data_IF_124569720061
#
_entry.id   IF_124569720061
#
_cell.length_a   1.000
_cell.length_b   1.000
_cell.length_c   1.000
_cell.angle_alpha   90.00
_cell.angle_beta   90.00
_cell.angle_gamma   90.00
#
_symmetry.space_group_name_H-M   'P 1'
#
loop_
_entity.id
_entity.type
_entity.pdbx_description
1 polymer ?
#
# COMPACT_ATOMS: atom_id res chain seq x y z
N UNK A 1 15.12 -4.23 1.34
CA UNK A 1 16.12 -4.56 0.57
C UNK A 1 15.44 -4.05 -1.37
N UNK A 2 16.15 -3.30 -2.13
CA UNK A 2 15.81 -3.10 -3.23
C UNK A 2 16.18 -4.19 -3.79
N UNK A 3 14.95 -5.03 -4.33
CA UNK A 3 15.34 -6.71 -5.10
C UNK A 3 15.55 -5.32 -6.53
N UNK A 4 16.83 -5.97 -6.93
CA UNK A 4 17.04 -5.96 -8.27
C UNK A 4 15.81 -6.91 -9.35
N UNK A 5 15.46 -6.60 -10.23
CA UNK A 5 14.10 -7.06 -11.02
C UNK A 5 14.95 -8.32 -11.82
N UNK A 6 14.74 -9.67 -12.13
CA UNK A 6 15.57 -10.66 -12.70
C UNK A 6 14.37 -10.29 -14.51
N UNK A 7 15.13 -10.61 -15.40
CA UNK A 7 14.77 -10.63 -16.72
C UNK A 7 13.52 -10.91 -16.98
N UNK A 8 13.01 -12.05 -16.60
CA UNK A 8 11.92 -12.03 -16.76
C UNK A 8 10.33 -11.66 -15.77
N UNK A 9 11.11 -11.10 -14.85
CA UNK A 9 10.22 -10.19 -13.91
C UNK A 9 10.33 -9.07 -14.57
N UNK A 10 11.56 -8.67 -15.66
CA UNK A 10 11.17 -7.25 -16.70
C UNK A 10 10.01 -7.32 -17.79
N UNK A 11 10.28 -8.98 -18.33
CA UNK A 11 9.05 -9.13 -19.57
C UNK A 11 7.85 -8.93 -18.95
N UNK A 12 7.64 -9.98 -17.67
CA UNK A 12 5.91 -9.86 -16.96
C UNK A 12 5.63 -8.54 -17.13
N UNK A 13 5.96 -7.60 -16.18
CA UNK A 13 6.21 -6.12 -16.50
C UNK A 13 5.15 -5.92 -17.73
N UNK A 14 6.42 -5.30 -18.94
CA UNK A 14 6.11 -4.86 -20.06
C UNK A 14 4.99 -5.20 -20.97
N UNK A 15 4.65 -6.92 -20.14
CA UNK A 15 3.32 -7.82 -20.94
C UNK A 15 2.14 -7.01 -20.36
N UNK A 16 2.51 -6.75 -19.31
CA UNK A 16 1.33 -7.19 -18.60
C UNK A 16 0.51 -5.27 -18.19
N UNK A 17 1.68 -4.13 -18.09
CA UNK A 17 1.06 -3.06 -17.55
C UNK A 17 1.37 -2.31 -19.00
N UNK A 18 0.72 -1.23 -19.15
CA UNK A 18 0.64 -0.14 -20.09
C UNK A 18 1.82 0.51 -20.10
N UNK A 19 2.83 0.88 -21.02
CA UNK A 19 4.28 1.60 -20.87
C UNK A 19 5.05 2.50 -20.17
N UNK A 20 3.40 3.53 -19.80
CA UNK A 20 3.68 4.46 -19.16
C UNK A 20 4.10 4.13 -17.56
N UNK A 21 3.39 3.19 -17.21
CA UNK A 21 3.48 2.42 -15.90
C UNK A 21 4.47 1.59 -15.86
N UNK A 22 4.87 1.00 -16.64
CA UNK A 22 6.09 0.14 -17.09
C UNK A 22 7.21 0.60 -16.94
N UNK A 23 7.41 1.86 -17.10
CA UNK A 23 8.87 2.35 -17.36
C UNK A 23 8.68 2.80 -15.91
N UNK A 24 8.03 2.80 -15.20
CA UNK A 24 8.65 3.37 -13.27
C UNK A 24 9.01 2.28 -13.09
N UNK A 25 9.59 1.02 -13.59
CA UNK A 25 10.30 -0.21 -12.93
C UNK A 25 11.67 -0.07 -12.32
N UNK A 26 12.23 1.18 -12.85
CA UNK A 26 13.67 1.25 -13.31
C UNK A 26 14.10 2.02 -11.88
N UNK A 27 13.24 2.59 -11.30
CA UNK A 27 13.05 3.65 -10.13
C UNK A 27 12.51 3.01 -9.09
N UNK A 28 11.18 2.09 -9.54
CA UNK A 28 10.19 1.72 -8.05
C UNK A 28 10.24 -0.22 -8.40
N UNK A 29 11.15 -0.87 -8.62
CA UNK A 29 10.96 -2.11 -9.25
C UNK A 29 9.75 -2.97 -8.42
N UNK A 30 10.33 -3.30 -7.21
CA UNK A 30 9.05 -3.78 -6.21
C UNK A 30 7.63 -3.01 -6.45
N UNK A 31 7.40 -2.21 -6.40
CA UNK A 31 6.66 -1.57 -5.98
C UNK A 31 6.03 -1.94 -7.72
N UNK A 32 6.39 -1.74 -8.53
CA UNK A 32 5.78 -2.01 -10.20
C UNK A 32 5.39 -3.46 -10.71
N UNK A 33 6.54 -4.16 -9.83
CA UNK A 33 6.29 -5.51 -9.86
C UNK A 33 4.95 -5.94 -9.35
N UNK A 34 4.95 -5.38 -8.08
CA UNK A 34 3.62 -5.49 -7.11
C UNK A 34 2.02 -5.48 -7.74
N UNK A 35 2.33 -4.01 -8.26
CA UNK A 35 1.21 -3.78 -9.65
C UNK A 35 0.94 -4.53 -10.70
N UNK A 36 1.90 -4.87 -11.27
CA UNK A 36 1.81 -5.87 -12.55
C UNK A 36 1.13 -7.46 -11.64
N UNK A 37 1.52 -7.93 -10.87
CA UNK A 37 1.21 -9.22 -10.29
C UNK A 37 -0.18 -9.46 -10.18
N UNK A 38 -1.10 -8.16 -9.44
CA UNK A 38 -2.42 -7.85 -9.54
C UNK A 38 -3.28 -7.10 -10.85
N UNK A 39 -2.42 -6.72 -11.89
CA UNK A 39 -2.89 -5.61 -12.64
C UNK A 39 -4.48 -6.22 -13.16
N UNK A 40 -4.41 -7.70 -13.61
CA UNK A 40 -5.82 -8.44 -14.20
C UNK A 40 -7.16 -8.80 -13.10
N UNK A 41 -6.74 -8.59 -11.38
CA UNK A 41 -7.42 -8.29 -10.53
C UNK A 41 -8.55 -7.61 -10.86
N UNK A 42 -10.15 -8.11 -10.56
CA UNK A 42 -10.90 -6.86 -10.51
C UNK A 42 -11.00 -6.09 -9.49
N UNK A 43 -11.54 -5.10 -9.21
CA UNK A 43 -11.85 -3.66 -8.54
C UNK A 43 -13.06 -4.52 -7.36
N UNK A 44 -12.64 -4.72 -6.36
CA UNK A 44 -13.30 -4.68 -5.06
C UNK A 44 -15.02 -4.36 -5.60
N UNK A 45 -15.68 -5.32 -4.96
CA UNK A 45 -17.30 -5.06 -5.60
C UNK A 45 -17.61 -3.96 -4.63
N UNK A 46 -18.72 -3.24 -4.76
CA UNK A 46 -19.70 -2.38 -4.46
C UNK A 46 -19.73 -3.07 -3.10
N UNK A 47 -20.11 -1.86 -1.99
CA UNK A 47 -20.26 -2.13 -0.73
C UNK A 47 -19.00 -3.38 -0.34
N UNK A 48 -18.31 -3.81 -0.37
CA UNK A 48 -17.43 -4.36 0.34
C UNK A 48 -17.33 -3.61 1.25
N UNK A 49 -17.04 -4.60 2.53
CA UNK A 49 -16.08 -4.08 4.06
C UNK A 49 -14.76 -5.38 4.31
N UNK A 50 -13.69 -3.99 4.25
CA UNK A 50 -12.96 -5.26 4.37
C UNK A 50 -12.35 -5.43 5.77
N UNK A 51 -11.90 -6.68 6.38
CA UNK A 51 -11.79 -7.46 7.27
C UNK A 51 -10.02 -6.28 7.89
N UNK A 52 -9.41 -6.39 6.94
CA UNK A 52 -7.89 -6.05 6.89
C UNK A 52 -7.72 -5.38 5.84
N UNK A 53 -6.89 -3.99 6.44
CA UNK A 53 -6.40 -3.18 5.73
C UNK A 53 -5.27 -2.36 6.12
N UNK A 54 -4.13 -2.63 5.23
CA UNK A 54 -2.56 -2.79 5.95
C UNK A 54 -2.41 -1.49 5.07
N UNK A 55 -1.93 -0.02 5.12
CA UNK A 55 -1.27 1.02 4.47
C UNK A 55 0.09 1.01 4.81
N UNK A 56 0.55 0.85 3.90
CA UNK A 56 2.57 1.65 3.75
C UNK A 56 2.32 2.58 3.11
N UNK A 57 3.42 3.06 3.86
CA UNK A 57 4.13 4.51 3.61
C UNK A 57 5.66 4.99 3.53
N UNK A 58 6.04 4.94 2.48
CA UNK A 58 7.45 5.13 2.25
C UNK A 58 7.90 6.09 1.28
N UNK A 59 9.16 6.02 1.55
CA UNK A 59 10.24 6.95 0.74
C UNK A 59 10.60 6.01 -0.58
N UNK A 60 10.64 4.83 -0.21
CA UNK A 60 11.75 3.78 -0.65
C UNK A 60 10.32 2.73 -1.48
N UNK A 61 11.18 2.28 -2.34
CA UNK A 61 10.48 0.98 -2.99
C UNK A 61 9.81 -0.31 -2.33
N UNK A 62 8.61 0.15 -1.73
CA UNK A 62 8.38 -0.63 -0.49
C UNK A 62 8.51 -0.93 0.22
N UNK A 63 7.81 -1.47 1.26
CA UNK A 63 8.37 -2.13 2.65
C UNK A 63 7.28 -3.24 3.21
N UNK A 64 7.85 -4.44 3.83
CA UNK A 64 7.76 -5.52 4.42
C UNK A 64 6.73 -5.21 5.59
N UNK A 65 6.82 -4.08 6.36
CA UNK A 65 5.85 -4.01 7.04
C UNK A 65 4.76 -2.42 7.29
N UNK A 66 3.68 -2.83 7.28
CA UNK A 66 2.74 -1.56 7.33
C UNK A 66 3.07 -0.67 7.86
N UNK A 67 2.49 0.39 7.75
CA UNK A 67 2.82 1.70 8.96
C UNK A 67 1.85 2.04 9.21
N UNK A 68 0.44 1.74 8.78
CA UNK A 68 -0.62 1.48 9.65
C UNK A 68 -1.58 0.27 9.21
N UNK A 69 -2.14 -0.35 10.55
CA UNK A 69 -3.16 -1.63 10.39
C UNK A 69 -4.71 -1.40 11.15
N UNK A 70 -5.62 -1.56 10.17
CA UNK A 70 -7.22 -1.46 10.68
C UNK A 70 -7.41 -3.15 10.60
N UNK A 71 -8.51 -3.46 11.31
CA UNK A 71 -8.61 -5.23 11.92
C UNK A 71 -10.24 -4.60 11.93
N UNK A 72 -11.04 -5.44 11.56
CA UNK A 72 -12.28 -5.19 11.64
C UNK A 72 -13.00 -3.54 12.19
N UNK A 73 -12.23 -2.94 11.34
CA UNK A 73 -12.62 -1.70 11.96
C UNK A 73 -11.66 -0.85 12.46
N UNK A 74 -10.91 -1.46 13.57
CA UNK A 74 -10.33 -0.44 15.00
C UNK A 74 -8.92 -0.48 14.36
N UNK A 75 -8.41 0.47 14.67
CA UNK A 75 -7.03 0.89 14.56
C UNK A 75 -6.21 -0.36 15.41
N UNK A 76 -5.51 -1.36 14.81
CA UNK A 76 -4.36 -2.25 15.69
C UNK A 76 -3.56 -2.15 15.56
N UNK A 77 -2.87 -1.17 14.60
CA UNK A 77 -1.03 -0.77 14.34
C UNK A 77 -0.93 0.28 13.66
N UNK A 78 -0.04 0.99 14.62
CA UNK A 78 0.66 2.26 13.80
C UNK A 78 1.64 2.16 13.77
N UNK A 79 2.54 2.73 13.17
CA UNK A 79 4.16 2.53 13.25
C UNK A 79 4.18 4.67 13.00
N UNK A 80 5.13 5.02 13.55
CA UNK A 80 4.92 6.86 13.42
C UNK A 80 6.36 6.73 12.87
N UNK A 81 6.62 7.39 11.74
CA UNK A 81 8.06 8.03 10.85
C UNK A 81 8.14 9.04 11.43
N UNK A 82 9.12 8.94 12.27
CA UNK A 82 9.14 10.66 12.94
C UNK A 82 9.82 12.13 12.10
N UNK A 83 10.20 11.44 10.86
CA UNK A 83 10.84 12.41 9.97
C UNK A 83 9.85 12.46 8.76
N UNK A 84 10.59 14.04 8.58
CA UNK A 84 9.24 14.59 7.31
C UNK A 84 9.74 14.29 6.08
N UNK A 85 10.34 13.22 5.82
CA UNK A 85 10.54 12.98 4.60
C UNK A 85 9.64 12.67 3.81
N UNK A 86 9.23 13.78 2.25
CA UNK A 86 7.95 13.47 1.57
C UNK A 86 7.94 12.06 0.74
N UNK A 87 7.24 11.33 0.92
CA UNK A 87 6.83 9.85 0.59
C UNK A 87 6.46 10.08 -0.35
N UNK A 88 6.87 9.05 -1.22
CA UNK A 88 6.76 9.08 -2.39
C UNK A 88 5.66 8.03 -3.13
N UNK A 89 5.24 7.37 -2.16
CA UNK A 89 5.27 5.85 -2.50
C UNK A 89 3.85 5.34 -1.38
N UNK A 90 2.56 5.43 -1.83
CA UNK A 90 1.48 4.65 -0.87
C UNK A 90 0.89 3.15 -1.34
N UNK A 91 0.80 2.63 -0.61
CA UNK A 91 0.35 1.33 -0.63
C UNK A 91 -0.90 0.74 0.06
N UNK A 92 -2.18 0.30 -0.63
CA UNK A 92 -3.02 -0.02 0.36
C UNK A 92 -3.02 -1.87 0.08
N UNK A 93 -2.94 -2.22 1.11
CA UNK A 93 -3.43 -4.31 0.99
C UNK A 93 -4.50 -3.94 1.83
N UNK A 94 -5.28 -4.90 0.94
CA UNK A 94 -6.94 -4.76 1.68
C UNK A 94 -7.47 -6.42 1.84
N UNK A 95 -7.32 -7.11 2.59
CA UNK A 95 -7.50 -8.63 2.79
C UNK A 95 -6.75 -9.49 2.04
N UNK A 96 -5.30 -9.09 2.43
CA UNK A 96 -4.49 -9.97 1.41
C UNK A 96 -3.87 -9.45 0.51
N UNK A 97 -4.38 -8.35 -0.15
CA UNK A 97 -4.58 -8.12 -1.72
C UNK A 97 -4.25 -6.07 -2.30
N UNK A 98 -3.19 -6.26 -2.79
CA UNK A 98 -3.11 -4.79 -3.32
C UNK A 98 -4.29 -4.29 -4.01
N UNK A 99 -4.26 -3.50 -3.56
CA UNK A 99 -5.67 -2.73 -3.54
C UNK A 99 -5.59 -1.66 -4.02
N UNK A 100 -4.47 -0.89 -4.12
CA UNK A 100 -4.31 0.66 -4.20
C UNK A 100 -2.85 0.95 -4.45
N UNK A 101 -2.40 1.71 -5.57
CA UNK A 101 -0.88 2.22 -5.26
C UNK A 101 -0.73 3.53 -5.99
N UNK A 102 0.15 4.34 -5.44
CA UNK A 102 0.52 5.49 -5.87
C UNK A 102 1.69 5.82 -5.77
N UNK A 103 2.43 5.98 -6.96
CA UNK A 103 3.85 6.79 -7.17
C UNK A 103 3.43 8.40 -7.09
N UNK A 104 3.74 9.51 -6.19
CA UNK A 104 4.16 10.95 -6.04
C UNK A 104 2.72 11.01 -6.30
N UNK A 105 2.28 11.62 -7.71
CA UNK A 105 0.87 12.25 -7.58
C UNK A 105 0.00 11.61 -8.36
N UNK A 106 1.03 10.24 -9.17
CA UNK A 106 0.36 9.22 -10.20
C UNK A 106 -0.06 8.08 -9.30
N UNK A 107 -1.70 7.92 -9.74
CA UNK A 107 -2.15 6.74 -9.05
C UNK A 107 -1.91 5.58 -10.05
N UNK A 108 -1.23 4.43 -10.32
CA UNK A 108 -0.69 3.07 -10.58
C UNK A 108 -1.61 1.99 -10.60
N UNK A 109 -2.38 2.17 -9.22
CA UNK A 109 -2.87 0.50 -9.38
C UNK A 109 -4.79 1.78 -8.36
N UNK A 110 -5.79 1.13 -8.80
CA UNK A 110 -6.70 1.66 -8.34
C UNK A 110 -7.71 0.33 -8.49
N UNK A 111 -8.18 -0.48 -7.17
CA UNK A 111 -9.25 -1.20 -7.41
C UNK A 111 -10.27 -0.80 -5.89
N UNK A 112 -10.05 0.42 -6.28
CA UNK A 112 -11.43 0.57 -4.64
C UNK A 112 -11.98 1.78 -4.76
N UNK A 113 -11.56 2.81 -5.95
CA UNK A 113 -12.16 4.11 -6.08
C UNK A 113 -13.99 3.50 -6.25
N UNK A 114 -15.03 4.53 -5.53
CA UNK A 114 -16.01 4.46 -5.33
C UNK A 114 -17.00 3.30 -4.65
N UNK A 115 -16.12 2.33 -4.61
CA UNK A 115 -16.95 0.82 -4.46
C UNK A 115 -16.78 0.38 -3.05
N UNK A 116 -15.47 0.59 -2.05
CA UNK A 116 -15.35 0.01 -1.22
C UNK A 116 -16.35 1.25 -0.03
N UNK A 117 -16.56 0.11 1.61
CA UNK A 117 -17.25 1.36 2.49
C UNK A 117 -15.25 1.23 3.20
N UNK A 118 -15.42 2.06 2.91
CA UNK A 118 -13.82 2.21 4.16
C UNK A 118 -14.55 2.53 5.60
N UNK A 119 -13.81 1.64 6.86
CA UNK A 119 -13.88 1.84 8.00
C UNK A 119 -14.00 3.78 8.43
N UNK A 120 -15.06 3.81 9.11
CA UNK A 120 -14.95 5.25 10.16
C UNK A 120 -13.61 4.80 11.38
N UNK A 121 -12.86 4.88 11.72
CA UNK A 121 -11.61 4.99 12.25
C UNK A 121 -11.65 5.32 13.67
N UNK A 122 -12.39 5.31 14.80
CA UNK A 122 -12.66 5.37 15.87
C UNK A 122 -11.13 5.32 16.99
N UNK A 123 -10.84 6.43 16.54
CA UNK A 123 -9.31 6.52 17.28
C UNK A 123 -9.87 6.67 18.68
N UNK A 124 -9.69 5.65 19.64
CA UNK A 124 -9.65 6.12 20.56
C UNK A 124 -8.34 6.54 21.12
N UNK A 125 -8.66 8.08 21.69
CA UNK A 125 -7.48 8.93 22.48
C UNK A 125 -6.60 8.43 23.87
N UNK A 126 -6.95 7.07 24.57
CA UNK A 126 -6.55 6.54 25.56
C UNK A 126 -5.92 5.30 24.74
N UNK A 127 -5.92 4.76 23.37
CA UNK A 127 -5.10 3.98 23.11
C UNK A 127 -3.84 4.92 22.15
N UNK A 128 -4.34 5.54 21.75
CA UNK A 128 -3.45 6.33 21.18
C UNK A 128 -1.98 6.86 22.10
N UNK A 129 -2.77 7.62 23.21
CA UNK A 129 -1.74 7.89 24.18
C UNK A 129 -0.90 6.84 25.16
N UNK A 130 -1.29 5.39 25.06
CA UNK A 130 -0.51 4.30 25.42
C UNK A 130 0.32 4.09 24.08
N UNK A 131 -0.26 4.10 22.73
CA UNK A 131 1.02 3.65 22.36
C UNK A 131 2.31 4.81 21.94
N UNK A 132 1.94 5.80 22.36
CA UNK A 132 3.37 7.07 22.38
C UNK A 132 4.21 6.44 24.16
N UNK A 133 3.70 5.70 25.08
CA UNK A 133 4.43 5.47 26.19
C UNK A 133 5.70 3.87 26.30
N UNK A 134 5.29 3.19 24.83
CA UNK A 134 6.01 1.71 24.14
C UNK A 134 7.02 2.69 23.14
N UNK A 135 6.50 3.78 22.72
CA UNK A 135 7.74 4.12 21.59
C UNK A 135 9.43 4.44 22.71
N UNK A 136 9.04 4.92 23.50
CA UNK A 136 10.18 5.39 24.16
C UNK A 136 10.66 4.65 25.66
N UNK A 137 11.35 2.98 25.03
CA UNK A 137 11.66 2.07 26.04
C UNK A 137 12.78 1.68 25.06
#
# INVERSE_FOLDING_TARGET
MVHSLTPAQHQFIEQTLPPEIASLRDLYPNTIYEVASVWHYPAFPVGYQPNLIEVYYTDNDGTDSPDLVIEQGYLSGMRLQIEESPCNVIQLEIDGQWAFIQIGSQIVLDRISGRMILPEVLVDAAQLAASFIHAIA
#
